data_IF_106718166102
#
_entry.id   IF_106718166102
#
_cell.length_a   1.000
_cell.length_b   1.000
_cell.length_c   1.000
_cell.angle_alpha   90.00
_cell.angle_beta   90.00
_cell.angle_gamma   90.00
#
_symmetry.space_group_name_H-M   'P 1'
#
loop_
_entity.id
_entity.type
_entity.pdbx_description
1 polymer ?
#
# COMPACT_ATOMS: atom_id res chain seq x y z
N UNK A 1 10.38 -20.98 23.57
CA UNK A 1 9.93 -20.07 23.54
C UNK A 1 10.67 -19.05 23.31
N UNK A 2 10.52 -18.59 22.27
CA UNK A 2 10.71 -17.21 21.39
C UNK A 2 11.98 -16.93 20.48
N UNK A 3 12.08 -17.94 19.44
CA UNK A 3 12.96 -17.87 18.28
C UNK A 3 12.93 -16.98 17.46
N UNK A 4 11.53 -17.12 16.98
CA UNK A 4 10.60 -16.31 15.70
C UNK A 4 10.71 -15.25 15.97
N UNK A 5 10.62 -14.57 17.33
CA UNK A 5 10.76 -13.13 17.54
C UNK A 5 11.64 -12.02 18.08
N UNK A 6 12.77 -13.19 18.25
CA UNK A 6 14.31 -12.15 18.55
C UNK A 6 15.38 -11.78 17.42
N UNK A 7 14.96 -12.58 16.33
CA UNK A 7 15.42 -11.96 14.77
C UNK A 7 14.63 -11.84 13.47
N UNK A 8 13.98 -10.91 14.08
CA UNK A 8 13.07 -10.37 12.80
C UNK A 8 13.73 -9.11 12.04
N UNK A 9 14.43 -8.70 12.50
CA UNK A 9 15.68 -7.42 11.69
C UNK A 9 15.45 -7.71 10.05
N UNK A 10 16.07 -9.01 9.67
CA UNK A 10 16.32 -9.03 8.46
C UNK A 10 14.71 -9.32 7.44
N UNK A 11 13.59 -9.79 8.25
CA UNK A 11 12.16 -9.58 7.87
C UNK A 11 11.67 -8.46 7.81
N UNK A 12 11.94 -7.35 8.66
CA UNK A 12 11.21 -6.00 9.01
C UNK A 12 11.85 -5.16 7.95
N UNK A 13 13.50 -5.55 7.87
CA UNK A 13 14.17 -4.83 6.49
C UNK A 13 13.61 -4.84 5.08
N UNK A 14 13.57 -6.30 4.75
CA UNK A 14 13.06 -6.76 3.90
C UNK A 14 11.83 -6.52 3.55
N UNK A 15 11.13 -6.54 4.22
CA UNK A 15 9.30 -6.59 4.44
C UNK A 15 9.42 -4.39 4.15
N UNK A 16 10.20 -3.89 5.05
CA UNK A 16 9.43 -2.07 4.45
C UNK A 16 10.50 -1.74 3.62
N UNK A 17 11.44 -3.00 2.68
CA UNK A 17 11.31 -2.65 1.11
C UNK A 17 10.67 -2.76 0.44
N UNK A 18 9.88 -4.10 0.55
CA UNK A 18 8.95 -4.48 -0.37
C UNK A 18 7.92 -3.97 -0.18
N UNK A 19 7.13 -3.28 0.85
CA UNK A 19 6.21 -2.68 1.27
C UNK A 19 6.37 -1.17 0.76
N UNK A 20 7.42 -0.38 1.12
CA UNK A 20 7.53 0.92 0.47
C UNK A 20 7.67 0.98 -1.23
N UNK A 21 7.97 0.22 -2.35
CA UNK A 21 8.08 0.30 -3.33
C UNK A 21 7.18 -0.48 -3.94
N UNK A 22 6.19 0.78 -4.93
CA UNK A 22 4.93 0.08 -5.67
C UNK A 22 5.58 -1.13 -6.82
N UNK A 23 6.58 -0.91 -7.21
CA UNK A 23 7.16 -2.21 -8.03
C UNK A 23 7.96 -3.13 -7.51
N UNK A 24 7.99 -3.15 -6.17
CA UNK A 24 8.02 -4.28 -5.30
C UNK A 24 7.34 -5.90 -6.05
N UNK A 25 7.63 -6.53 -5.26
CA UNK A 25 7.41 -7.60 -6.62
C UNK A 25 5.78 -8.44 -5.58
N UNK A 26 5.82 -7.73 -4.15
CA UNK A 26 5.00 -8.14 -3.32
C UNK A 26 3.75 -7.10 -3.62
N UNK A 27 3.76 -5.81 -3.95
CA UNK A 27 2.96 -5.14 -4.55
C UNK A 27 2.09 -5.29 -5.97
N UNK A 28 3.51 -5.91 -6.74
CA UNK A 28 2.77 -6.19 -7.85
C UNK A 28 2.12 -7.64 -8.03
N UNK A 29 1.95 -8.48 -7.12
CA UNK A 29 1.31 -9.98 -7.11
C UNK A 29 0.01 -9.42 -6.31
N UNK A 30 -0.10 -8.49 -5.67
CA UNK A 30 -1.40 -7.90 -4.65
C UNK A 30 -2.28 -6.88 -6.20
N UNK A 31 -1.38 -6.56 -6.75
CA UNK A 31 -2.48 -5.72 -7.94
C UNK A 31 -2.70 -6.71 -9.01
N UNK A 32 -2.01 -7.62 -9.08
CA UNK A 32 -2.78 -8.58 -10.45
C UNK A 32 -4.06 -9.19 -9.49
N UNK A 33 -3.75 -10.04 -7.99
CA UNK A 33 -4.89 -10.08 -7.21
C UNK A 33 -5.86 -9.54 -7.29
N UNK A 34 -6.12 -7.88 -6.88
CA UNK A 34 -6.76 -7.20 -7.19
C UNK A 34 -7.70 -6.67 -8.47
N UNK A 35 -6.82 -7.29 -9.94
CA UNK A 35 -7.42 -7.40 -11.00
C UNK A 35 -8.27 -8.50 -10.98
N UNK A 36 -7.95 -9.34 -10.98
CA UNK A 36 -8.35 -10.38 -10.79
C UNK A 36 -9.74 -10.62 -10.19
N UNK A 37 -10.09 -10.46 -8.49
CA UNK A 37 -10.91 -10.17 -7.47
C UNK A 37 -12.15 -9.17 -8.34
N UNK A 38 -11.43 -7.80 -8.81
CA UNK A 38 -12.50 -6.44 -8.80
C UNK A 38 -13.74 -7.00 -10.04
N UNK A 39 -13.66 -7.83 -10.94
CA UNK A 39 -14.63 -7.83 -11.72
C UNK A 39 -15.67 -8.64 -10.91
N UNK A 40 -15.68 -9.63 -9.93
CA UNK A 40 -16.73 -10.42 -8.92
C UNK A 40 -17.20 -9.37 -8.00
N UNK A 41 -16.45 -8.38 -7.16
CA UNK A 41 -16.25 -7.62 -6.08
C UNK A 41 -15.28 -6.37 -6.06
N UNK A 42 -16.06 -5.35 -6.27
CA UNK A 42 -15.05 -4.10 -6.26
C UNK A 42 -13.96 -4.15 -5.13
N UNK A 43 -12.88 -4.02 -5.17
CA UNK A 43 -12.10 -3.81 -4.25
C UNK A 43 -11.08 -3.07 -4.57
N UNK A 44 -10.01 -2.36 -3.40
CA UNK A 44 -9.03 -1.73 -3.42
C UNK A 44 -7.76 -2.25 -3.20
N UNK A 45 -6.59 -2.35 -3.63
CA UNK A 45 -5.19 -2.66 -2.93
C UNK A 45 -4.73 -1.49 -1.97
N UNK A 46 -4.80 -1.98 -0.93
CA UNK A 46 -4.26 -1.41 -0.01
C UNK A 46 -2.61 -1.13 0.28
N UNK A 47 -2.03 0.15 -0.69
CA UNK A 47 -0.79 0.34 -0.62
C UNK A 47 0.04 0.98 0.84
N UNK A 48 0.20 0.39 1.35
CA UNK A 48 1.01 0.76 2.76
C UNK A 48 2.22 1.59 2.60
N UNK A 49 2.00 2.34 3.46
CA UNK A 49 3.47 4.17 3.50
C UNK A 49 3.16 3.66 5.26
N UNK A 50 4.91 3.52 5.81
CA UNK A 50 4.90 3.64 7.08
C UNK A 50 4.98 5.10 7.26
N UNK A 51 4.04 6.03 8.06
CA UNK A 51 4.48 7.26 8.45
C UNK A 51 5.62 7.36 9.78
N UNK A 52 5.30 6.54 10.31
CA UNK A 52 6.68 6.72 11.20
C UNK A 52 8.69 6.22 10.76
N UNK A 53 8.66 6.33 9.37
CA UNK A 53 9.94 6.35 8.38
C UNK A 53 10.19 7.98 8.26
N UNK A 54 11.20 8.13 8.47
CA UNK A 54 11.66 9.74 8.16
C UNK A 54 11.38 10.00 6.39
N UNK A 55 11.56 8.67 5.96
CA UNK A 55 11.84 8.72 4.39
C UNK A 55 9.71 9.08 4.12
N UNK A 56 8.87 9.13 4.84
CA UNK A 56 7.78 9.06 4.87
C UNK A 56 7.31 10.68 3.75
N UNK A 57 6.41 10.72 2.73
CA UNK A 57 6.12 11.81 1.99
C UNK A 57 4.51 11.21 1.84
N UNK A 58 3.24 12.32 2.33
CA UNK A 58 2.03 12.15 1.92
C UNK A 58 1.91 12.43 0.75
N UNK A 59 1.79 11.36 -0.61
CA UNK A 59 1.52 11.41 -1.21
C UNK A 59 0.17 12.10 -2.42
N UNK A 60 0.47 12.98 -3.02
CA UNK A 60 -0.91 13.39 -3.89
C UNK A 60 -1.26 13.05 -4.98
N UNK A 61 0.00 12.11 -5.56
CA UNK A 61 -0.37 11.62 -7.10
C UNK A 61 0.00 10.34 -6.71
N UNK A 62 -1.20 8.92 -7.71
CA UNK A 62 -0.74 7.81 -7.69
C UNK A 62 0.55 7.30 -7.68
N UNK A 63 1.17 6.63 -7.17
CA UNK A 63 2.29 6.08 -7.58
C UNK A 63 2.66 5.64 -8.60
N UNK A 64 1.29 4.57 -8.94
CA UNK A 64 1.42 3.49 -10.13
C UNK A 64 1.23 4.73 -11.48
N UNK A 65 0.16 5.59 -11.61
CA UNK A 65 0.02 6.34 -12.99
C UNK A 65 -0.29 8.18 -12.84
N UNK A 66 0.31 8.60 -11.86
CA UNK A 66 1.11 9.86 -11.64
C UNK A 66 -0.50 10.54 -11.30
N UNK A 67 -1.71 10.32 -11.57
CA UNK A 67 -2.77 11.00 -11.24
C UNK A 67 -3.24 11.00 -9.80
N UNK A 68 -3.74 12.71 -9.88
CA UNK A 68 -4.04 12.80 -8.53
C UNK A 68 -5.42 12.35 -7.89
N UNK A 69 -4.77 11.65 -6.25
CA UNK A 69 -5.19 11.16 -5.74
C UNK A 69 -6.81 12.11 -5.10
N UNK A 70 -7.70 11.38 -4.77
CA UNK A 70 -8.63 12.09 -4.37
C UNK A 70 -8.89 11.58 -2.75
N UNK A 71 -9.23 12.48 -2.04
CA UNK A 71 -9.64 12.09 -0.54
C UNK A 71 -11.24 11.47 -0.49
N UNK A 72 -10.84 10.48 0.26
CA UNK A 72 -12.38 9.86 0.76
C UNK A 72 -12.57 9.55 2.40
N UNK A 73 -13.11 10.06 3.25
CA UNK A 73 -13.62 10.44 4.15
C UNK A 73 -14.82 9.44 5.01
N UNK A 74 -14.03 8.18 5.05
CA UNK A 74 -15.05 7.39 6.02
C UNK A 74 -14.89 7.18 7.05
N UNK A 75 -15.81 6.54 8.13
CA UNK A 75 -15.99 6.52 9.68
C UNK A 75 -14.50 6.63 9.90
N UNK A 76 -14.45 7.57 10.33
CA UNK A 76 -12.92 7.48 11.17
C UNK A 76 -11.35 7.97 10.84
N UNK A 77 -10.99 7.86 9.90
CA UNK A 77 -9.94 7.94 9.10
C UNK A 77 -10.13 8.68 7.53
N UNK A 78 -9.39 9.31 7.13
CA UNK A 78 -9.16 9.71 5.60
C UNK A 78 -8.06 8.60 5.14
N UNK A 79 -8.32 8.71 3.73
CA UNK A 79 -8.04 7.70 2.79
C UNK A 79 -7.88 8.42 1.34
N UNK A 80 -6.73 8.19 0.72
CA UNK A 80 -6.77 8.60 -0.58
C UNK A 80 -6.72 7.24 -1.53
N UNK A 81 -7.40 7.96 -2.59
CA UNK A 81 -8.30 6.93 -3.51
C UNK A 81 -7.55 7.12 -4.89
N UNK A 82 -7.14 6.74 -5.82
CA UNK A 82 -6.94 6.17 -7.18
C UNK A 82 -7.93 5.12 -7.64
N UNK A 83 -9.16 6.08 -8.33
CA UNK A 83 -10.05 4.96 -8.94
C UNK A 83 -9.19 4.58 -9.82
N UNK A 84 -8.67 4.96 -10.85
CA UNK A 84 -8.00 4.17 -12.05
C UNK A 84 -7.53 2.86 -11.89
N UNK A 85 -6.55 2.95 -10.95
CA UNK A 85 -5.54 1.73 -10.25
C UNK A 85 -6.52 1.09 -9.42
N UNK A 86 -7.59 1.45 -8.97
CA UNK A 86 -7.96 0.74 -7.63
C UNK A 86 -6.88 0.80 -6.69
N UNK A 87 -6.00 1.77 -6.18
CA UNK A 87 -5.23 1.43 -5.05
C UNK A 87 -6.13 2.77 -3.83
N UNK A 88 -5.58 2.32 -2.89
CA UNK A 88 -6.05 3.10 -1.79
C UNK A 88 -5.04 2.62 -0.59
N UNK A 89 -4.49 4.21 0.16
CA UNK A 89 -3.52 5.11 0.73
C UNK A 89 -3.98 5.29 1.62
N UNK A 90 -3.30 5.40 3.09
CA UNK A 90 -3.90 6.38 4.13
C UNK A 90 -3.62 7.91 3.81
N UNK A 91 -4.49 8.41 4.30
CA UNK A 91 -4.54 9.97 3.82
C UNK A 91 -4.18 10.84 5.35
#
# INVERSE_FOLDING_TARGET
MYRLWLDSEDYETWARRELSSVTSRVNQLGFQLQTEINPRRKCYYWLFQDKTDEAYRPLTQCPACEKNLTEHHGEGFTQLVCEDCGILMPG
#
